data_IF_847634366958
#
_entry.id   IF_847634366958
#
_cell.length_a   1.000
_cell.length_b   1.000
_cell.length_c   1.000
_cell.angle_alpha   90.00
_cell.angle_beta   90.00
_cell.angle_gamma   90.00
#
_symmetry.space_group_name_H-M   'P 1'
#
loop_
_entity.id
_entity.type
_entity.pdbx_description
1 polymer ?
#
# COMPACT_ATOMS: atom_id res chain seq x y z
N UNK A 1 12.22 -24.22 -13.45
CA UNK A 1 11.02 -23.55 -14.28
C UNK A 1 10.14 -22.63 -12.86
N UNK A 2 10.50 -21.02 -13.82
CA UNK A 2 10.25 -20.18 -12.84
C UNK A 2 8.24 -20.07 -13.34
N UNK A 3 7.05 -20.36 -12.14
CA UNK A 3 6.26 -19.87 -12.25
C UNK A 3 5.55 -18.76 -11.78
N UNK A 4 6.09 -18.08 -12.53
CA UNK A 4 5.40 -16.60 -12.59
C UNK A 4 3.99 -16.52 -12.41
N UNK A 5 3.11 -16.53 -11.35
CA UNK A 5 1.91 -16.45 -11.11
C UNK A 5 1.48 -15.04 -11.15
N UNK A 6 0.90 -14.09 -12.18
CA UNK A 6 0.62 -13.16 -11.61
C UNK A 6 -0.83 -12.63 -11.48
N UNK A 7 -0.55 -11.85 -9.89
CA UNK A 7 -2.02 -11.27 -9.48
C UNK A 7 -2.78 -10.42 -10.79
N UNK A 8 -3.76 -11.10 -10.76
CA UNK A 8 -5.16 -10.62 -11.31
C UNK A 8 -5.52 -9.72 -10.23
N UNK A 9 -5.40 -8.09 -10.53
CA UNK A 9 -6.89 -7.27 -9.54
C UNK A 9 -7.84 -7.14 -10.77
N UNK A 10 -8.67 -6.99 -9.38
CA UNK A 10 -10.44 -6.56 -10.15
C UNK A 10 -10.69 -4.82 -10.32
N UNK A 11 -11.20 -4.67 -11.16
CA UNK A 11 -11.77 -3.55 -11.38
C UNK A 11 -11.71 -2.67 -10.34
N UNK A 12 -12.20 -3.18 -9.16
CA UNK A 12 -13.09 -2.57 -7.82
C UNK A 12 -12.49 -3.30 -6.79
N UNK A 13 -12.42 -2.58 -5.68
CA UNK A 13 -12.34 -3.05 -4.47
C UNK A 13 -13.45 -4.17 -3.83
N UNK A 14 -14.06 -4.96 -3.34
CA UNK A 14 -14.89 -5.18 -3.04
C UNK A 14 -14.98 -6.10 -1.53
N UNK A 15 -15.75 -6.34 -0.76
CA UNK A 15 -15.72 -6.48 0.34
C UNK A 15 -15.93 -7.95 0.67
N UNK A 16 -14.69 -8.68 1.46
CA UNK A 16 -15.19 -10.07 1.97
C UNK A 16 -14.99 -10.34 3.65
N UNK A 17 -16.11 -11.04 3.96
CA UNK A 17 -15.97 -11.89 5.33
C UNK A 17 -14.99 -12.70 5.47
N UNK A 18 -14.14 -12.54 6.56
CA UNK A 18 -13.57 -13.90 6.98
C UNK A 18 -14.15 -15.02 7.60
N UNK A 19 -13.97 -15.89 6.98
CA UNK A 19 -14.68 -17.00 7.49
C UNK A 19 -13.04 -18.45 8.36
N UNK A 20 -12.07 -18.37 7.88
CA UNK A 20 -10.68 -18.96 8.58
C UNK A 20 -9.75 -17.70 8.64
N UNK A 21 -9.39 -17.49 9.96
CA UNK A 21 -8.41 -16.59 10.25
C UNK A 21 -7.06 -16.94 8.77
N UNK A 22 -6.37 -15.36 8.69
CA UNK A 22 -5.51 -15.31 7.56
C UNK A 22 -4.79 -14.60 8.43
N UNK A 23 -3.38 -15.17 8.46
CA UNK A 23 -1.85 -14.24 9.06
C UNK A 23 -1.03 -14.29 7.61
N UNK A 24 0.30 -13.72 7.89
CA UNK A 24 0.97 -13.74 7.10
C UNK A 24 1.78 -14.71 6.50
N UNK A 25 1.52 -15.85 7.71
CA UNK A 25 1.96 -17.39 7.23
C UNK A 25 1.33 -17.75 6.70
N UNK A 26 -0.20 -18.17 7.44
CA UNK A 26 -0.77 -19.04 6.81
C UNK A 26 -2.11 -18.08 5.93
N UNK A 27 -2.74 -18.95 4.86
CA UNK A 27 -3.58 -18.70 4.23
C UNK A 27 -4.86 -18.97 5.01
N UNK A 28 -5.86 -18.15 4.71
CA UNK A 28 -7.66 -18.08 5.33
C UNK A 28 -8.35 -18.66 4.21
N UNK A 29 -9.95 -18.49 4.74
CA UNK A 29 -10.95 -18.63 3.64
C UNK A 29 -11.40 -17.38 4.38
N UNK A 30 -12.20 -16.87 2.79
CA UNK A 30 -13.03 -15.75 2.78
C UNK A 30 -14.72 -16.43 2.31
N UNK A 31 -16.23 -15.86 2.78
CA UNK A 31 -17.25 -15.65 1.87
C UNK A 31 -16.87 -14.40 0.89
N UNK A 32 -16.81 -14.56 -0.46
CA UNK A 32 -16.71 -13.59 -0.95
C UNK A 32 -17.86 -13.97 -2.34
N UNK A 33 -18.47 -12.74 -2.62
CA UNK A 33 -19.60 -13.60 -4.07
C UNK A 33 -20.32 -14.05 -3.49
N UNK A 34 -20.96 -14.70 -2.17
CA UNK A 34 -21.73 -16.20 -2.17
C UNK A 34 -21.29 -17.50 -1.65
N UNK A 35 -20.18 -17.30 -2.30
CA UNK A 35 -19.08 -18.42 -2.22
C UNK A 35 -17.50 -18.36 -1.59
N UNK A 36 -17.00 -19.46 -1.01
CA UNK A 36 -15.91 -19.76 -0.16
C UNK A 36 -14.33 -19.83 -0.76
N UNK A 37 -13.53 -19.15 -0.63
CA UNK A 37 -12.45 -19.00 -1.50
C UNK A 37 -11.35 -18.68 -0.48
N UNK A 38 -10.32 -19.72 -1.06
CA UNK A 38 -8.79 -19.42 -0.13
C UNK A 38 -8.39 -17.72 -0.50
N UNK A 39 -7.89 -17.22 0.89
CA UNK A 39 -7.67 -16.09 0.89
C UNK A 39 -6.38 -15.93 1.26
N UNK A 40 -5.47 -15.09 1.01
CA UNK A 40 -3.84 -14.35 1.13
C UNK A 40 -4.02 -12.84 1.20
N UNK A 41 -3.07 -12.73 2.22
CA UNK A 41 -2.35 -10.75 1.88
C UNK A 41 -1.92 -10.85 0.63
N UNK A 42 -2.41 -9.87 0.29
CA UNK A 42 -1.30 -9.10 -1.26
C UNK A 42 0.06 -9.08 -0.67
N UNK A 43 0.31 -8.29 0.84
CA UNK A 43 1.54 -8.08 0.91
C UNK A 43 2.09 -8.95 1.88
N UNK A 44 3.03 -9.94 1.37
CA UNK A 44 4.01 -10.63 2.15
C UNK A 44 4.42 -10.43 3.83
N UNK A 45 4.73 -9.02 3.81
CA UNK A 45 5.41 -8.10 4.79
C UNK A 45 3.87 -8.17 6.24
N UNK A 46 2.82 -8.44 5.57
CA UNK A 46 1.88 -7.87 6.01
C UNK A 46 1.56 -8.67 7.36
N UNK A 47 1.78 -7.86 8.77
CA UNK A 47 1.86 -8.97 10.01
C UNK A 47 0.51 -8.78 10.75
N UNK A 48 -0.62 -8.63 10.06
CA UNK A 48 -1.96 -8.38 10.39
C UNK A 48 -2.17 -9.38 10.84
N UNK A 49 -2.72 -10.01 11.76
CA UNK A 49 -4.20 -10.95 12.05
C UNK A 49 -5.30 -10.65 11.90
N UNK A 50 -6.29 -11.35 10.97
CA UNK A 50 -7.88 -11.42 10.53
C UNK A 50 -8.52 -12.31 10.73
N UNK A 51 -9.24 -12.22 12.18
CA UNK A 51 -9.95 -13.14 12.38
C UNK A 51 -11.44 -13.55 11.77
N UNK A 52 -12.11 -14.83 12.04
CA UNK A 52 -13.33 -15.05 11.72
C UNK A 52 -14.34 -14.27 12.10
N UNK A 53 -15.30 -13.51 10.75
CA UNK A 53 -16.82 -12.58 10.53
C UNK A 53 -15.81 -10.77 10.63
N UNK A 54 -14.19 -10.97 10.41
CA UNK A 54 -13.94 -9.83 9.98
C UNK A 54 -14.34 -9.37 8.77
N UNK A 55 -14.34 -8.03 8.55
CA UNK A 55 -14.23 -7.58 7.28
C UNK A 55 -12.94 -7.21 6.20
N UNK A 56 -12.77 -7.73 5.08
CA UNK A 56 -11.37 -7.52 4.36
C UNK A 56 -11.57 -7.06 3.15
N UNK A 57 -10.47 -6.09 2.64
CA UNK A 57 -10.79 -6.10 1.10
C UNK A 57 -10.28 -6.70 0.25
N UNK A 58 -10.83 -7.26 -0.60
CA UNK A 58 -10.43 -7.88 -2.15
C UNK A 58 -10.10 -7.32 -2.61
N UNK A 59 -9.13 -7.40 -2.88
CA UNK A 59 -7.87 -6.64 -4.45
C UNK A 59 -8.08 -7.24 -5.69
N UNK A 60 -7.85 -8.54 -5.75
CA UNK A 60 -7.67 -9.31 -6.60
C UNK A 60 -7.44 -10.97 -6.21
N UNK A 61 -6.71 -11.92 -7.32
CA UNK A 61 -6.37 -12.74 -7.18
C UNK A 61 -5.41 -13.44 -8.06
N UNK A 62 -4.69 -14.34 -7.28
CA UNK A 62 -3.39 -15.17 -7.97
C UNK A 62 -4.24 -16.90 -8.01
N UNK A 63 -4.53 -17.37 -9.41
CA UNK A 63 -5.00 -18.45 -9.61
C UNK A 63 -6.80 -18.56 -8.79
N UNK A 64 -6.67 -19.42 -8.03
CA UNK A 64 -7.97 -19.58 -7.13
C UNK A 64 -7.87 -18.84 -5.88
N UNK A 65 -6.91 -18.52 -5.42
CA UNK A 65 -6.62 -17.67 -4.32
C UNK A 65 -7.14 -15.94 -4.61
N UNK A 66 -7.48 -15.46 -3.63
CA UNK A 66 -8.14 -14.25 -3.20
C UNK A 66 -7.35 -13.51 -2.80
N UNK A 67 -6.49 -12.36 -3.37
CA UNK A 67 -5.89 -11.23 -2.56
C UNK A 67 -6.45 -10.63 -1.61
N UNK A 68 -6.10 -10.04 -0.85
CA UNK A 68 -6.89 -9.10 0.26
C UNK A 68 -5.93 -8.29 1.26
N UNK A 69 -6.86 -7.60 2.03
CA UNK A 69 -5.91 -6.79 2.85
C UNK A 69 -7.06 -6.74 3.90
N UNK A 70 -6.40 -5.90 4.98
CA UNK A 70 -7.45 -5.63 6.21
C UNK A 70 -8.42 -4.37 5.94
N UNK A 71 -9.29 -4.22 6.53
CA UNK A 71 -9.89 -2.84 6.19
C UNK A 71 -9.15 -1.91 7.35
N UNK A 72 -9.27 -0.91 6.55
CA UNK A 72 -8.27 -0.03 7.10
C UNK A 72 -6.49 0.24 6.52
N UNK A 73 -6.45 -0.88 5.86
CA UNK A 73 -4.86 -1.30 5.39
C UNK A 73 -4.55 -0.08 4.10
N UNK A 74 -3.95 0.76 4.20
CA UNK A 74 -3.72 1.73 2.99
C UNK A 74 -2.42 1.07 2.14
N UNK A 75 -3.12 0.89 1.38
CA UNK A 75 -2.09 0.11 0.57
C UNK A 75 -0.80 0.90 0.20
N UNK A 76 0.64 0.97 0.37
CA UNK A 76 1.42 1.20 0.44
C UNK A 76 1.37 2.23 -1.30
N UNK A 77 0.89 3.55 -1.51
CA UNK A 77 1.00 3.97 -2.75
C UNK A 77 2.67 3.69 -3.33
N UNK A 78 2.99 3.12 -4.37
CA UNK A 78 4.34 3.12 -4.72
C UNK A 78 5.36 4.14 -4.31
N UNK A 79 6.07 3.46 -2.99
CA UNK A 79 7.53 4.19 -2.71
C UNK A 79 8.26 3.12 -2.03
N UNK A 80 8.93 2.86 -2.98
CA UNK A 80 10.02 3.23 -3.85
C UNK A 80 10.26 2.53 -4.47
N UNK A 81 10.27 2.52 -5.65
CA UNK A 81 11.56 2.58 -6.79
C UNK A 81 12.77 3.84 -6.90
N UNK A 82 13.05 4.33 -5.41
CA UNK A 82 14.00 5.14 -5.04
C UNK A 82 13.99 5.36 -3.85
N UNK A 83 14.53 4.39 -3.34
CA UNK A 83 16.05 4.56 -1.82
C UNK A 83 17.14 3.27 -1.17
N UNK A 84 17.32 3.05 -2.49
CA UNK A 84 18.72 2.39 -2.41
C UNK A 84 19.54 3.51 -3.82
N UNK A 85 19.57 4.60 -3.67
CA UNK A 85 20.46 5.81 -3.80
C UNK A 85 21.23 6.16 -2.93
N UNK A 86 22.45 5.53 -2.98
CA UNK A 86 23.40 6.10 -1.69
C UNK A 86 24.12 7.32 -2.13
N UNK A 87 23.18 8.18 -2.33
CA UNK A 87 23.99 9.48 -2.84
C UNK A 87 23.21 10.61 -2.07
N UNK A 88 22.01 10.30 -1.21
CA UNK A 88 21.70 11.17 -0.44
C UNK A 88 22.03 11.15 1.03
N UNK A 89 23.97 10.15 1.17
CA UNK A 89 24.60 11.23 2.16
C UNK A 89 25.63 11.90 2.84
N UNK A 90 24.81 13.37 1.48
CA UNK A 90 25.93 14.44 1.41
C UNK A 90 24.93 15.63 1.11
N UNK A 91 23.49 15.97 1.81
CA UNK A 91 23.04 17.57 1.85
C UNK A 91 22.56 18.05 3.37
N UNK A 92 23.83 17.74 3.90
CA UNK A 92 23.44 18.74 5.31
C UNK A 92 24.71 19.73 5.05
N UNK A 93 25.54 19.81 4.09
CA UNK A 93 26.21 20.90 3.79
C UNK A 93 26.01 21.94 2.64
N UNK A 94 25.03 22.06 2.50
CA UNK A 94 24.98 22.75 0.69
C UNK A 94 23.53 23.69 0.31
N UNK A 95 22.79 24.10 1.32
CA UNK A 95 21.71 25.20 1.40
C UNK A 95 21.90 26.38 1.82
N UNK A 96 22.76 27.10 1.82
CA UNK A 96 23.31 28.43 2.42
C UNK A 96 23.90 29.20 1.11
N UNK A 97 23.22 28.78 0.16
CA UNK A 97 24.00 29.88 -1.08
C UNK A 97 22.79 30.30 -2.23
N UNK A 98 21.64 30.31 -1.85
CA UNK A 98 21.22 31.22 -3.13
C UNK A 98 20.27 31.68 -2.35
N UNK A 99 20.43 33.50 -2.43
CA UNK A 99 19.72 34.83 -2.43
C UNK A 99 19.20 34.76 -3.78
N UNK A 100 17.77 35.07 -3.57
CA UNK A 100 17.42 36.11 -4.87
C UNK A 100 17.31 37.16 -4.33
N UNK A 101 18.11 38.04 -4.40
CA UNK A 101 18.49 39.88 -4.57
C UNK A 101 18.26 40.26 -5.64
N UNK A 102 16.26 40.62 -5.84
CA UNK A 102 15.77 41.04 -6.78
C UNK A 102 14.24 42.21 -6.33
N UNK A 103 14.98 43.43 -5.85
CA UNK A 103 13.89 44.55 -5.63
C UNK A 103 12.71 44.92 -6.49
N UNK A 104 11.70 45.31 -6.06
CA UNK A 104 11.30 46.41 -6.12
C UNK A 104 9.31 46.66 -5.24
N UNK A 105 9.33 47.31 -4.40
CA UNK A 105 9.04 48.56 -4.67
C UNK A 105 7.14 48.86 -5.31
N UNK A 106 6.36 49.22 -4.69
CA UNK A 106 5.36 50.00 -3.75
C UNK A 106 4.18 49.44 -2.97
N UNK A 107 3.19 49.56 -2.21
CA UNK A 107 3.09 50.92 -1.56
C UNK A 107 2.64 50.96 0.26
N UNK A 108 2.92 52.34 1.11
CA UNK A 108 2.44 52.91 2.15
C UNK A 108 1.19 52.03 3.08
N UNK A 109 1.37 52.12 4.21
CA UNK A 109 -0.21 52.88 4.79
C UNK A 109 1.25 53.70 6.47
N UNK A 110 0.42 54.55 6.88
CA UNK A 110 0.81 55.22 8.25
C UNK A 110 0.50 54.79 9.61
N UNK A 111 1.68 55.29 10.66
CA UNK A 111 1.60 55.97 11.32
C UNK A 111 2.66 56.94 12.21
#
# INVERSE_FOLDING_TARGET
MLNSQTVTFFPQVAEGKVDRTITAVQAGRIKFQGSYWPAQFYDADCQATVLPNDVVKVVGRISITLMVVPDGYSLPAQSEKTAQNPAEKWVSGITALFKPEGRRRLSAIAN
#
